data_IF_567562853866
#
_entry.id   IF_567562853866
#
_cell.length_a   1.000
_cell.length_b   1.000
_cell.length_c   1.000
_cell.angle_alpha   90.00
_cell.angle_beta   90.00
_cell.angle_gamma   90.00
#
_symmetry.space_group_name_H-M   'P 1'
#
loop_
_entity.id
_entity.type
_entity.pdbx_description
1 polymer ?
#
# COMPACT_ATOMS: atom_id res chain seq x y z
N UNK A 1 45.64 43.26 -5.37
CA UNK A 1 47.14 43.18 -5.84
C UNK A 1 47.52 42.52 -7.22
N UNK A 2 48.22 43.43 -8.61
CA UNK A 2 48.70 42.91 -9.89
C UNK A 2 47.70 42.34 -10.50
N UNK A 3 47.63 42.97 -11.94
CA UNK A 3 47.40 42.07 -13.30
C UNK A 3 48.08 41.91 -14.14
N UNK A 4 48.59 41.71 -15.37
CA UNK A 4 49.01 41.53 -16.29
C UNK A 4 49.82 41.03 -17.69
N UNK A 5 48.83 41.40 -18.45
CA UNK A 5 49.00 41.02 -20.01
C UNK A 5 48.96 39.40 -20.15
N UNK A 6 48.62 39.21 -21.78
CA UNK A 6 49.55 40.08 -23.40
C UNK A 6 48.23 40.21 -24.24
N UNK A 7 48.21 40.89 -25.47
CA UNK A 7 47.54 41.09 -25.95
C UNK A 7 48.11 40.07 -27.60
N UNK A 8 47.25 39.88 -28.54
CA UNK A 8 47.52 39.20 -30.15
C UNK A 8 45.92 39.15 -30.40
N UNK A 9 45.77 40.11 -31.27
CA UNK A 9 45.93 40.32 -33.06
C UNK A 9 45.02 39.59 -33.79
N UNK A 10 43.93 40.06 -34.58
CA UNK A 10 43.27 39.84 -35.30
C UNK A 10 43.66 38.29 -36.69
N UNK A 11 42.16 37.76 -36.71
CA UNK A 11 42.33 37.49 -38.19
C UNK A 11 42.26 35.93 -38.61
N UNK A 12 41.83 34.96 -38.01
CA UNK A 12 41.56 33.30 -38.87
C UNK A 12 40.66 32.75 -38.15
N UNK A 13 39.90 33.04 -37.04
CA UNK A 13 38.55 32.31 -36.31
C UNK A 13 37.34 32.10 -36.67
N UNK A 14 37.24 33.07 -37.38
CA UNK A 14 36.01 33.07 -38.12
C UNK A 14 35.12 31.73 -38.70
N UNK A 15 36.08 31.38 -39.67
CA UNK A 15 35.40 30.31 -40.47
C UNK A 15 35.19 28.87 -39.62
N UNK A 16 36.32 28.88 -38.61
CA UNK A 16 36.45 27.15 -38.16
C UNK A 16 35.40 26.98 -36.96
N UNK A 17 34.92 28.50 -36.73
CA UNK A 17 33.57 28.57 -34.99
C UNK A 17 32.27 27.95 -35.84
N UNK A 18 31.96 27.85 -37.06
CA UNK A 18 30.88 27.67 -37.79
C UNK A 18 30.70 25.74 -38.35
N UNK A 19 31.79 25.41 -38.90
CA UNK A 19 31.72 23.68 -38.33
C UNK A 19 31.54 23.31 -37.06
N UNK A 20 32.69 23.63 -36.18
CA UNK A 20 32.33 23.10 -35.06
C UNK A 20 30.48 22.96 -33.86
N UNK A 21 29.86 24.18 -34.14
CA UNK A 21 28.68 24.64 -33.69
C UNK A 21 27.74 23.42 -34.15
N UNK A 22 28.10 22.86 -35.54
CA UNK A 22 26.74 22.00 -36.48
C UNK A 22 26.91 20.39 -35.81
N UNK A 23 28.50 20.21 -35.46
CA UNK A 23 28.96 18.84 -34.69
C UNK A 23 28.44 19.10 -33.03
N UNK A 24 28.49 19.90 -32.26
CA UNK A 24 27.98 19.98 -31.01
C UNK A 24 26.40 19.08 -30.50
N UNK A 25 25.76 19.81 -31.64
CA UNK A 25 23.92 20.02 -31.68
C UNK A 25 23.99 18.36 -31.36
N UNK A 26 24.56 17.53 -32.25
CA UNK A 26 24.67 15.77 -32.49
C UNK A 26 24.16 15.02 -31.75
N UNK A 27 25.58 15.49 -30.63
CA UNK A 27 26.32 15.00 -29.59
C UNK A 27 25.49 15.27 -28.16
N UNK A 28 25.30 16.73 -28.30
CA UNK A 28 24.43 16.81 -26.79
C UNK A 28 23.09 16.22 -26.88
N UNK A 29 22.59 16.31 -28.13
CA UNK A 29 21.09 15.49 -28.13
C UNK A 29 21.45 14.28 -28.19
N UNK A 30 22.15 13.34 -28.48
CA UNK A 30 22.62 12.14 -28.07
C UNK A 30 22.71 11.89 -26.54
N UNK A 31 23.20 12.47 -26.04
CA UNK A 31 23.36 12.55 -24.18
C UNK A 31 22.48 13.20 -23.52
N UNK A 32 21.45 14.01 -24.09
CA UNK A 32 20.30 14.18 -23.10
C UNK A 32 19.20 13.21 -23.52
N UNK A 33 19.60 12.33 -24.61
CA UNK A 33 18.05 11.52 -24.95
C UNK A 33 18.79 10.30 -23.78
N UNK A 34 19.86 10.18 -23.93
CA UNK A 34 20.43 8.59 -23.58
C UNK A 34 20.56 8.77 -21.48
N UNK A 35 20.82 10.32 -21.44
CA UNK A 35 20.37 10.44 -20.46
C UNK A 35 18.58 10.61 -19.39
N UNK A 36 17.73 10.90 -20.89
CA UNK A 36 16.35 11.18 -20.46
C UNK A 36 16.34 9.38 -20.27
N UNK A 37 16.37 8.47 -21.37
CA UNK A 37 16.46 7.06 -21.44
C UNK A 37 16.61 6.32 -19.98
N UNK A 38 18.04 6.67 -19.69
CA UNK A 38 18.23 6.37 -17.95
C UNK A 38 17.61 6.69 -16.86
N UNK A 39 17.12 7.86 -17.13
CA UNK A 39 16.40 8.24 -16.47
C UNK A 39 14.56 7.71 -16.12
N UNK A 40 14.27 7.62 -17.45
CA UNK A 40 13.20 6.80 -18.16
C UNK A 40 13.22 5.19 -17.16
N UNK A 41 14.36 4.37 -17.31
CA UNK A 41 14.53 3.21 -16.87
C UNK A 41 14.93 3.30 -15.56
N UNK A 42 14.83 4.05 -15.02
CA UNK A 42 15.45 4.16 -13.34
C UNK A 42 14.14 4.62 -12.94
N UNK A 43 13.29 5.70 -13.48
CA UNK A 43 11.93 5.11 -12.69
C UNK A 43 11.06 4.38 -12.98
N UNK A 44 11.11 3.66 -14.02
CA UNK A 44 10.59 2.35 -14.62
C UNK A 44 10.64 1.32 -13.27
N UNK A 45 12.01 1.27 -13.52
CA UNK A 45 12.58 -0.01 -12.07
C UNK A 45 12.08 0.59 -11.00
N UNK A 46 12.09 1.87 -10.44
CA UNK A 46 11.77 1.86 -9.00
C UNK A 46 9.73 1.84 -9.14
N UNK A 47 9.49 1.97 -9.89
CA UNK A 47 7.94 2.11 -9.63
C UNK A 47 7.45 0.67 -9.64
N UNK A 48 8.12 -0.42 -10.48
CA UNK A 48 8.10 -1.86 -10.84
C UNK A 48 8.18 -2.51 -9.27
N UNK A 49 9.16 -2.03 -8.59
CA UNK A 49 9.59 -2.06 -7.48
C UNK A 49 8.74 -2.03 -5.95
N UNK A 50 8.29 -0.86 -6.12
CA UNK A 50 7.10 -0.67 -5.04
C UNK A 50 5.36 -1.65 -5.58
N UNK A 51 5.54 -1.95 -6.90
CA UNK A 51 4.04 -2.95 -7.10
C UNK A 51 4.57 -4.41 -6.74
N UNK A 52 5.50 -4.62 -6.41
CA UNK A 52 5.73 -6.46 -5.38
C UNK A 52 4.65 -7.01 -4.59
N UNK A 53 3.97 -5.37 -3.89
CA UNK A 53 3.59 -5.76 -2.26
C UNK A 53 1.81 -5.15 -2.58
N UNK A 54 1.50 -5.47 -4.17
CA UNK A 54 -0.07 -5.80 -4.27
C UNK A 54 -0.64 -7.07 -3.84
N UNK A 55 -0.85 -7.22 -2.56
CA UNK A 55 -1.78 -8.65 -2.15
C UNK A 55 -2.89 -8.29 -2.69
N UNK A 56 -3.88 -9.01 -4.25
CA UNK A 56 -4.76 -8.42 -4.24
C UNK A 56 -5.72 -9.05 -3.15
N UNK A 57 -6.50 -8.71 -2.17
CA UNK A 57 -7.22 -9.06 -1.01
C UNK A 57 -8.77 -9.22 -1.94
N UNK A 58 -8.54 -10.22 -2.99
CA UNK A 58 -9.84 -10.25 -3.64
C UNK A 58 -10.83 -11.36 -2.64
N UNK A 59 -11.97 -11.46 -2.11
CA UNK A 59 -12.74 -11.83 -1.11
C UNK A 59 -12.19 -13.59 -1.32
N UNK A 60 -11.80 -13.96 -0.40
CA UNK A 60 -11.95 -15.97 -0.42
C UNK A 60 -13.04 -16.36 -1.07
N UNK A 61 -13.01 -16.99 -2.38
CA UNK A 61 -14.18 -17.81 -2.76
C UNK A 61 -14.23 -19.28 -1.64
N UNK A 62 -15.05 -19.29 -0.92
CA UNK A 62 -15.60 -20.80 0.15
C UNK A 62 -15.10 -21.51 -0.85
N UNK A 63 -14.41 -22.64 -0.55
CA UNK A 63 -14.32 -23.96 -1.59
C UNK A 63 -15.52 -24.86 -1.30
N UNK A 64 -16.03 -25.33 -2.58
CA UNK A 64 -17.14 -26.18 -2.38
C UNK A 64 -17.31 -26.92 -1.37
N UNK A 65 -16.52 -27.86 -0.98
CA UNK A 65 -16.07 -28.58 0.33
C UNK A 65 -15.29 -28.34 1.15
N UNK A 66 -15.95 -28.00 2.44
CA UNK A 66 -15.35 -27.86 3.93
C UNK A 66 -14.84 -29.10 4.19
N UNK A 67 -13.39 -28.83 4.19
CA UNK A 67 -12.42 -29.76 5.25
C UNK A 67 -11.61 -29.65 6.63
N UNK A 68 -13.26 -29.78 7.23
CA UNK A 68 -12.61 -30.04 8.59
C UNK A 68 -11.32 -30.17 9.58
N UNK A 69 -10.62 -31.36 8.87
CA UNK A 69 -9.81 -31.56 9.47
C UNK A 69 -8.44 -29.99 9.46
N UNK A 70 -8.40 -29.27 8.86
CA UNK A 70 -8.13 -28.30 8.59
C UNK A 70 -8.15 -26.93 9.68
N UNK A 71 -9.27 -27.51 10.05
CA UNK A 71 -10.03 -26.05 11.03
C UNK A 71 -9.50 -26.15 12.87
N UNK A 72 -9.25 -24.96 13.36
CA UNK A 72 -8.58 -25.37 14.38
C UNK A 72 -9.56 -25.70 15.46
N UNK A 73 -8.71 -26.67 16.40
CA UNK A 73 -10.37 -26.81 17.46
C UNK A 73 -10.00 -26.06 18.69
N UNK A 74 -11.31 -25.07 18.64
CA UNK A 74 -11.89 -24.54 19.90
C UNK A 74 -12.68 -24.99 21.16
N UNK A 75 -12.12 -24.30 22.07
CA UNK A 75 -13.13 -24.36 23.25
C UNK A 75 -13.86 -23.37 23.52
N UNK A 76 -15.04 -23.24 23.12
CA UNK A 76 -15.54 -21.76 23.47
C UNK A 76 -16.32 -21.29 24.64
N UNK A 77 -16.19 -21.20 25.62
CA UNK A 77 -17.06 -21.16 27.12
C UNK A 77 -18.59 -20.10 26.48
N UNK A 78 -18.38 -19.17 25.86
CA UNK A 78 -19.96 -18.06 25.60
C UNK A 78 -20.54 -18.57 24.14
N UNK A 79 -20.03 -19.97 23.70
CA UNK A 79 -20.84 -20.46 22.33
C UNK A 79 -19.66 -20.11 21.40
N UNK A 80 -19.55 -20.70 20.08
CA UNK A 80 -19.63 -21.23 18.90
C UNK A 80 -20.09 -19.93 18.25
N UNK A 81 -19.53 -19.87 16.51
CA UNK A 81 -20.04 -19.60 15.26
C UNK A 81 -19.08 -19.84 14.63
N UNK A 82 -19.88 -19.91 13.14
CA UNK A 82 -19.10 -20.43 11.91
C UNK A 82 -18.63 -19.23 11.41
N UNK A 83 -17.16 -19.42 10.61
CA UNK A 83 -16.96 -18.71 9.86
C UNK A 83 -17.76 -18.24 8.38
N UNK A 84 -17.21 -17.01 7.73
CA UNK A 84 -18.24 -16.31 6.49
C UNK A 84 -18.18 -17.58 5.86
N UNK A 85 -18.08 -18.73 5.35
CA UNK A 85 -17.98 -19.83 4.57
C UNK A 85 -18.72 -21.04 5.47
N UNK A 86 -18.84 -20.89 6.45
CA UNK A 86 -19.99 -21.94 7.04
C UNK A 86 -19.39 -23.18 7.52
N UNK A 87 -17.80 -23.00 7.74
CA UNK A 87 -16.92 -24.08 7.75
C UNK A 87 -16.31 -24.96 9.04
N UNK A 88 -15.56 -23.45 9.44
CA UNK A 88 -15.22 -23.96 10.76
C UNK A 88 -15.67 -22.80 11.96
N UNK A 89 -15.41 -23.82 12.88
CA UNK A 89 -15.76 -22.71 14.09
C UNK A 89 -15.15 -22.09 14.58
N UNK A 90 -15.33 -20.81 15.49
CA UNK A 90 -14.40 -19.50 16.02
C UNK A 90 -15.74 -19.75 17.10
N UNK A 91 -14.62 -18.83 18.12
CA UNK A 91 -15.40 -18.43 19.38
C UNK A 91 -16.19 -17.40 19.47
N UNK A 92 -17.21 -17.22 20.03
CA UNK A 92 -18.02 -16.39 19.97
C UNK A 92 -17.24 -14.98 21.62
N UNK A 93 -17.52 -13.55 20.84
CA UNK A 93 -16.86 -12.88 22.69
C UNK A 93 -18.14 -13.02 23.78
N UNK A 94 -17.49 -13.03 24.94
CA UNK A 94 -18.44 -13.45 26.13
C UNK A 94 -19.41 -12.00 26.21
N UNK A 95 -20.26 -11.85 27.11
CA UNK A 95 -21.12 -10.63 27.77
C UNK A 95 -19.95 -9.52 28.45
N UNK A 96 -20.08 -8.52 27.94
CA UNK A 96 -19.17 -7.47 28.66
C UNK A 96 -17.89 -7.46 28.74
N UNK A 97 -17.39 -8.49 27.14
CA UNK A 97 -16.25 -8.34 26.94
C UNK A 97 -15.41 -7.23 25.59
N UNK A 98 -14.84 -6.92 25.32
CA UNK A 98 -14.42 -6.22 24.57
C UNK A 98 -14.46 -6.56 23.00
N UNK A 99 -15.42 -5.76 22.09
CA UNK A 99 -15.45 -6.44 20.81
C UNK A 99 -14.66 -5.71 19.59
N UNK A 100 -14.06 -6.10 18.16
CA UNK A 100 -13.40 -5.19 17.10
C UNK A 100 -14.47 -5.09 16.11
N UNK A 101 -15.04 -4.63 15.48
CA UNK A 101 -15.40 -4.45 13.63
C UNK A 101 -14.47 -4.97 13.01
N UNK A 102 -13.26 -4.00 13.06
CA UNK A 102 -12.13 -4.92 12.15
C UNK A 102 -11.95 -6.26 11.94
N UNK A 103 -11.82 -6.94 13.20
CA UNK A 103 -11.58 -8.11 13.26
C UNK A 103 -13.15 -9.17 12.37
N UNK A 104 -14.28 -8.70 12.50
CA UNK A 104 -15.77 -8.93 12.34
C UNK A 104 -15.92 -10.08 14.03
N UNK A 105 -15.43 -9.39 14.95
CA UNK A 105 -15.65 -10.17 16.06
C UNK A 105 -17.44 -10.81 16.10
N UNK A 106 -17.67 -11.61 16.65
CA UNK A 106 -19.01 -12.09 17.09
C UNK A 106 -19.66 -12.08 18.50
N UNK A 107 -20.70 -11.44 19.03
CA UNK A 107 -20.84 -11.79 20.48
C UNK A 107 -21.37 -12.80 20.67
N UNK A 108 -21.81 -13.45 21.73
CA UNK A 108 -22.47 -14.41 22.18
C UNK A 108 -24.29 -14.08 21.98
N UNK A 109 -25.07 -15.28 21.91
CA UNK A 109 -26.43 -15.30 21.08
C UNK A 109 -27.17 -14.50 22.16
N UNK A 110 -27.89 -13.35 21.61
CA UNK A 110 -28.65 -12.59 22.54
C UNK A 110 -27.70 -10.77 22.25
N UNK A 111 -26.68 -10.84 22.54
CA UNK A 111 -25.86 -9.31 22.44
C UNK A 111 -25.06 -9.27 21.17
N UNK A 112 -24.99 -8.01 21.06
CA UNK A 112 -24.21 -7.25 19.76
C UNK A 112 -22.53 -6.33 20.52
N UNK A 113 -22.27 -6.21 19.67
CA UNK A 113 -20.97 -5.10 19.51
C UNK A 113 -21.40 -3.55 19.78
N UNK A 114 -21.79 -3.07 20.68
CA UNK A 114 -21.93 -2.10 20.99
C UNK A 114 -20.80 -0.94 21.25
N UNK A 115 -20.85 0.36 20.32
CA UNK A 115 -19.88 1.04 20.95
C UNK A 115 -20.83 2.79 21.52
N UNK A 116 -19.69 3.32 22.67
CA UNK A 116 -20.61 4.75 22.87
C UNK A 116 -21.23 5.40 21.97
N UNK A 117 -22.55 5.95 22.83
CA UNK A 117 -23.19 7.18 22.21
C UNK A 117 -22.74 8.19 21.16
N UNK A 118 -23.10 8.31 20.18
CA UNK A 118 -22.30 9.27 19.84
C UNK A 118 -20.75 9.33 18.96
N UNK A 119 -20.31 7.62 19.28
CA UNK A 119 -19.10 7.45 18.37
C UNK A 119 -19.23 7.45 17.19
N UNK A 120 -18.55 8.44 16.42
CA UNK A 120 -18.49 8.27 14.69
C UNK A 120 -17.61 7.03 13.70
N UNK A 121 -17.87 6.68 12.83
CA UNK A 121 -17.91 5.57 12.17
C UNK A 121 -16.39 4.86 12.42
N UNK A 122 -15.43 5.94 12.35
CA UNK A 122 -13.89 6.12 12.36
C UNK A 122 -13.50 5.24 14.00
N UNK A 123 -13.92 6.00 15.05
CA UNK A 123 -14.33 5.47 16.27
C UNK A 123 -14.60 3.99 16.46
N UNK A 124 -15.46 3.74 15.86
CA UNK A 124 -16.48 2.49 15.49
C UNK A 124 -15.08 1.62 15.22
N UNK A 125 -14.67 1.91 14.11
CA UNK A 125 -13.56 1.06 13.47
C UNK A 125 -12.41 0.61 14.55
N UNK A 126 -11.66 1.90 15.05
CA UNK A 126 -10.36 1.62 15.59
C UNK A 126 -10.26 1.29 17.04
N UNK A 127 -11.61 1.65 17.62
CA UNK A 127 -11.71 1.77 19.29
C UNK A 127 -12.55 0.19 19.40
N UNK A 128 -12.32 -0.84 20.32
CA UNK A 128 -13.19 -1.58 20.72
C UNK A 128 -14.50 -0.97 21.21
N UNK A 129 -15.61 -2.02 21.07
CA UNK A 129 -17.09 -2.04 21.60
C UNK A 129 -16.72 -2.88 22.50
N UNK A 130 -17.80 -3.29 23.17
CA UNK A 130 -18.47 -4.27 24.24
C UNK A 130 -19.65 -4.82 23.63
N UNK A 131 -19.60 -5.75 23.79
CA UNK A 131 -20.93 -6.61 24.24
C UNK A 131 -21.77 -6.88 25.01
N UNK A 132 -22.57 -5.61 24.17
CA UNK A 132 -24.22 -5.90 24.97
C UNK A 132 -25.42 -6.24 24.64
N UNK A 133 -26.36 -6.87 25.50
CA UNK A 133 -27.77 -7.31 24.83
C UNK A 133 -28.07 -5.99 24.07
N UNK A 134 -28.40 -7.06 23.10
CA UNK A 134 -29.78 -6.62 21.92
C UNK A 134 -30.60 -6.35 22.59
N UNK A 135 -31.59 -5.45 22.94
CA UNK A 135 -32.56 -4.71 23.45
C UNK A 135 -33.69 -5.09 22.25
N UNK A 136 -34.48 -5.99 22.37
CA UNK A 136 -35.75 -6.67 21.21
C UNK A 136 -37.23 -6.07 21.56
#
# INVERSE_FOLDING_TARGET
SCIPNIALNTGCTAVTVSLISSLNEGLYQKSYIMKNLVICFAFVAVISLMMVRVEASSMPRCPDQCDQSRCPSVNCECGTVKDSCNCCDFCRVCAGEPCHLIRSDVCQEGYSCTHPAGSDYMQQMTNPGTCLRTQE
#
